data_IF_236502711419
#
_entry.id   IF_236502711419
#
_cell.length_a   1.000
_cell.length_b   1.000
_cell.length_c   1.000
_cell.angle_alpha   90.00
_cell.angle_beta   90.00
_cell.angle_gamma   90.00
#
_symmetry.space_group_name_H-M   'P 1'
#
loop_
_entity.id
_entity.type
_entity.pdbx_description
1 polymer ?
#
# COMPACT_ATOMS: atom_id res chain seq x y z
N UNK A 1 24.29 -44.45 -76.80
CA UNK A 1 26.20 -43.84 -76.77
C UNK A 1 26.90 -45.07 -76.65
N UNK A 2 27.95 -45.24 -77.22
CA UNK A 2 29.00 -46.39 -77.24
C UNK A 2 29.10 -46.81 -75.94
N UNK A 3 29.03 -48.42 -75.32
CA UNK A 3 29.98 -48.19 -74.41
C UNK A 3 30.85 -49.27 -75.33
N UNK A 4 32.46 -48.35 -74.78
CA UNK A 4 33.52 -48.91 -75.46
C UNK A 4 34.09 -49.51 -74.15
N UNK A 5 34.27 -50.51 -73.97
CA UNK A 5 35.39 -51.64 -73.60
C UNK A 5 35.58 -52.63 -74.11
N UNK A 6 36.80 -52.18 -75.08
CA UNK A 6 37.62 -53.38 -76.00
C UNK A 6 38.90 -53.78 -74.41
N UNK A 7 38.41 -54.61 -73.67
CA UNK A 7 39.91 -55.24 -73.03
C UNK A 7 38.87 -56.40 -72.35
N UNK A 8 39.96 -57.26 -73.02
CA UNK A 8 39.63 -58.82 -71.71
C UNK A 8 39.67 -58.99 -70.42
N UNK A 9 38.20 -59.28 -70.59
CA UNK A 9 38.09 -59.04 -68.75
C UNK A 9 38.14 -60.31 -68.63
N UNK A 10 38.66 -60.34 -67.08
CA UNK A 10 38.84 -62.03 -66.67
C UNK A 10 37.78 -62.41 -66.17
N UNK A 11 37.67 -63.76 -65.99
CA UNK A 11 36.85 -64.64 -65.36
C UNK A 11 35.77 -64.30 -64.86
N UNK A 12 36.05 -63.56 -63.40
CA UNK A 12 35.40 -62.96 -61.84
C UNK A 12 34.82 -61.82 -62.80
N UNK A 13 35.20 -60.76 -63.97
CA UNK A 13 34.93 -59.79 -63.67
C UNK A 13 33.75 -60.48 -65.35
N UNK A 14 33.92 -61.46 -66.01
CA UNK A 14 32.69 -61.67 -66.86
C UNK A 14 31.86 -62.18 -66.29
N UNK A 15 31.38 -63.00 -65.32
CA UNK A 15 30.94 -63.51 -64.20
C UNK A 15 30.17 -62.56 -63.99
N UNK A 16 30.47 -61.36 -63.16
CA UNK A 16 30.40 -60.37 -62.65
C UNK A 16 28.95 -59.59 -63.36
N UNK A 17 29.56 -59.94 -64.49
CA UNK A 17 28.76 -59.07 -65.82
C UNK A 17 27.64 -59.82 -65.71
N UNK A 18 27.62 -61.08 -65.93
CA UNK A 18 26.41 -61.96 -66.62
C UNK A 18 25.69 -62.30 -65.11
N UNK A 19 25.91 -62.01 -63.89
CA UNK A 19 25.02 -62.18 -62.39
C UNK A 19 24.45 -60.64 -62.97
N UNK A 20 24.97 -59.66 -63.31
CA UNK A 20 24.21 -57.79 -63.44
C UNK A 20 23.75 -58.04 -64.69
N UNK A 21 23.83 -58.80 -65.75
CA UNK A 21 23.00 -58.97 -66.56
C UNK A 21 21.05 -59.92 -66.66
N UNK A 22 21.77 -61.18 -65.84
CA UNK A 22 20.84 -61.84 -65.26
C UNK A 22 19.94 -61.38 -64.62
N UNK A 23 20.26 -60.22 -63.57
CA UNK A 23 19.38 -59.63 -62.50
C UNK A 23 18.59 -58.45 -63.10
N UNK A 24 19.66 -58.23 -64.28
CA UNK A 24 18.72 -56.83 -65.20
C UNK A 24 17.93 -57.18 -66.00
N UNK A 25 18.08 -58.74 -66.80
CA UNK A 25 16.89 -58.97 -67.63
C UNK A 25 15.45 -60.17 -66.50
N UNK A 26 15.58 -60.51 -64.97
CA UNK A 26 14.64 -60.62 -64.73
C UNK A 26 13.97 -59.51 -64.05
N UNK A 27 14.25 -58.30 -63.90
CA UNK A 27 13.75 -57.03 -63.55
C UNK A 27 12.99 -56.59 -64.71
N UNK A 28 13.39 -56.79 -65.50
CA UNK A 28 12.96 -56.12 -67.58
C UNK A 28 11.61 -57.26 -67.50
N UNK A 29 12.04 -58.57 -67.21
CA UNK A 29 10.97 -59.48 -67.75
C UNK A 29 9.95 -59.57 -66.66
N UNK A 30 9.77 -59.12 -65.19
CA UNK A 30 9.50 -58.80 -64.49
C UNK A 30 8.46 -57.26 -64.51
N UNK A 31 8.50 -56.94 -64.95
CA UNK A 31 8.33 -55.72 -65.61
C UNK A 31 7.32 -56.25 -66.61
N UNK A 32 7.95 -56.41 -68.04
CA UNK A 32 7.18 -57.08 -68.53
C UNK A 32 5.85 -57.88 -68.44
N UNK A 33 6.11 -59.07 -67.45
CA UNK A 33 4.92 -59.60 -66.95
C UNK A 33 3.43 -58.58 -65.94
N UNK A 34 4.46 -57.70 -65.73
CA UNK A 34 3.71 -56.69 -64.80
C UNK A 34 2.52 -56.11 -66.09
N UNK A 35 3.35 -55.28 -67.17
CA UNK A 35 2.37 -54.72 -68.11
C UNK A 35 2.07 -55.54 -68.80
N UNK A 36 2.40 -57.09 -69.53
CA UNK A 36 1.17 -57.51 -69.85
C UNK A 36 0.09 -57.93 -69.03
N UNK A 37 0.15 -58.40 -67.90
CA UNK A 37 -1.09 -58.54 -66.96
C UNK A 37 -1.75 -56.77 -66.79
N UNK A 38 -1.22 -55.80 -66.77
CA UNK A 38 -2.08 -54.42 -66.93
C UNK A 38 -2.88 -54.31 -68.52
N UNK A 39 -2.15 -54.60 -69.79
CA UNK A 39 -2.93 -54.95 -70.63
C UNK A 39 -3.95 -55.91 -70.74
N UNK A 40 -3.80 -57.11 -70.21
CA UNK A 40 -4.91 -57.90 -69.95
C UNK A 40 -5.94 -57.45 -69.68
N UNK A 41 -6.11 -56.70 -68.25
CA UNK A 41 -7.03 -55.62 -67.62
C UNK A 41 -7.52 -54.75 -68.44
N UNK A 42 -7.10 -54.00 -69.21
CA UNK A 42 -7.46 -53.19 -70.00
C UNK A 42 -7.81 -53.62 -71.47
N UNK A 43 -7.66 -54.90 -71.82
CA UNK A 43 -8.09 -55.64 -73.14
C UNK A 43 -9.43 -56.44 -72.25
N UNK A 44 -9.58 -56.58 -71.30
CA UNK A 44 -10.98 -56.96 -70.65
C UNK A 44 -12.11 -55.67 -70.20
N UNK A 45 -11.56 -54.75 -69.91
CA UNK A 45 -12.37 -53.62 -70.04
C UNK A 45 -13.56 -53.48 -70.65
N UNK A 46 -14.63 -53.32 -71.24
CA UNK A 46 -15.86 -52.98 -71.78
C UNK A 46 -15.82 -51.40 -72.34
N UNK A 47 -16.38 -51.02 -73.12
CA UNK A 47 -16.93 -49.67 -73.28
C UNK A 47 -17.38 -49.03 -72.48
N UNK A 48 -18.46 -49.35 -71.41
CA UNK A 48 -19.31 -49.06 -70.58
C UNK A 48 -17.88 -49.00 -69.08
N UNK A 49 -17.08 -49.58 -68.91
CA UNK A 49 -16.09 -49.27 -68.01
C UNK A 49 -15.20 -47.80 -67.96
N UNK A 50 -15.07 -48.17 -69.52
CA UNK A 50 -13.99 -47.06 -69.59
C UNK A 50 -14.85 -45.48 -69.72
N UNK A 51 -16.18 -45.40 -69.92
CA UNK A 51 -17.23 -44.33 -69.75
C UNK A 51 -17.62 -44.21 -68.05
N UNK A 52 -17.51 -44.98 -67.71
CA UNK A 52 -17.55 -44.94 -66.02
C UNK A 52 -16.35 -43.96 -65.74
N UNK A 53 -14.98 -44.83 -65.59
CA UNK A 53 -14.13 -43.93 -65.33
C UNK A 53 -13.65 -42.46 -65.64
N UNK A 54 -14.31 -42.52 -67.12
CA UNK A 54 -13.71 -41.19 -67.69
C UNK A 54 -15.16 -39.94 -66.79
N UNK A 55 -16.51 -40.49 -66.27
CA UNK A 55 -17.27 -39.35 -65.34
C UNK A 55 -16.97 -39.64 -64.55
N UNK A 56 -16.32 -40.73 -63.37
CA UNK A 56 -15.97 -40.98 -62.19
C UNK A 56 -14.32 -39.18 -62.38
N UNK A 57 -13.31 -39.20 -63.42
CA UNK A 57 -12.57 -38.82 -63.57
C UNK A 57 -12.78 -36.97 -63.70
N UNK A 58 -14.05 -36.71 -64.16
CA UNK A 58 -15.06 -35.45 -64.26
C UNK A 58 -15.36 -35.07 -62.91
N UNK A 59 -15.85 -36.13 -62.53
CA UNK A 59 -16.45 -35.35 -60.81
C UNK A 59 -15.57 -35.50 -59.99
N UNK A 60 -14.44 -35.99 -60.08
CA UNK A 60 -12.96 -36.04 -58.69
C UNK A 60 -12.43 -34.39 -59.77
N UNK A 61 -12.33 -34.08 -60.92
CA UNK A 61 -11.81 -32.79 -61.47
C UNK A 61 -12.33 -31.63 -60.98
N UNK A 62 -13.81 -31.54 -60.51
CA UNK A 62 -14.48 -30.63 -60.29
C UNK A 62 -14.29 -30.44 -58.97
N UNK A 63 -14.27 -31.65 -58.28
CA UNK A 63 -13.98 -31.60 -57.05
C UNK A 63 -12.97 -31.06 -56.60
N UNK A 64 -11.81 -31.35 -57.14
CA UNK A 64 -10.39 -31.05 -56.99
C UNK A 64 -10.48 -29.42 -57.19
N UNK A 65 -11.31 -28.66 -58.23
CA UNK A 65 -10.95 -27.65 -58.53
C UNK A 65 -11.61 -27.07 -57.20
N UNK A 66 -13.17 -27.35 -56.83
CA UNK A 66 -13.81 -26.93 -55.79
C UNK A 66 -13.00 -26.54 -54.38
N UNK A 67 -12.20 -27.49 -53.92
CA UNK A 67 -11.54 -27.55 -52.89
C UNK A 67 -10.20 -26.81 -53.14
N UNK A 68 -9.69 -26.64 -54.28
CA UNK A 68 -8.55 -26.00 -54.59
C UNK A 68 -9.05 -24.18 -54.25
N UNK A 69 -10.07 -23.95 -54.15
CA UNK A 69 -10.96 -22.56 -54.27
C UNK A 69 -11.26 -22.25 -53.01
N UNK A 70 -11.82 -22.88 -52.40
CA UNK A 70 -12.00 -23.53 -50.73
C UNK A 70 -10.53 -23.22 -50.04
N UNK A 71 -10.00 -23.79 -50.19
CA UNK A 71 -8.35 -24.02 -49.79
C UNK A 71 -7.86 -22.26 -50.32
N UNK A 72 -7.43 -21.73 -51.42
CA UNK A 72 -7.46 -20.37 -51.21
C UNK A 72 -8.02 -19.11 -50.62
N UNK A 73 -9.94 -19.23 -50.49
CA UNK A 73 -10.33 -18.48 -49.37
C UNK A 73 -9.82 -18.74 -48.02
N UNK A 74 -9.43 -19.91 -47.60
CA UNK A 74 -8.94 -20.11 -46.43
C UNK A 74 -7.69 -19.77 -46.01
N UNK A 75 -6.58 -19.45 -46.93
CA UNK A 75 -5.33 -19.24 -46.49
C UNK A 75 -5.23 -17.70 -47.00
N UNK A 76 -6.28 -17.17 -47.62
CA UNK A 76 -6.33 -15.56 -47.35
C UNK A 76 -6.96 -14.72 -46.61
N UNK A 77 -7.95 -15.51 -45.80
CA UNK A 77 -8.61 -15.31 -44.73
C UNK A 77 -7.67 -15.64 -43.29
N UNK A 78 -6.58 -16.59 -43.61
CA UNK A 78 -5.49 -17.14 -42.43
C UNK A 78 -4.60 -15.47 -42.23
N UNK A 79 -4.42 -15.32 -43.50
CA UNK A 79 -3.21 -13.78 -43.47
C UNK A 79 -3.78 -12.75 -43.19
N UNK A 80 -5.24 -12.46 -43.81
CA UNK A 80 -5.79 -11.47 -42.95
C UNK A 80 -6.01 -11.44 -41.49
N UNK A 81 -6.33 -12.77 -40.86
CA UNK A 81 -6.73 -12.64 -39.33
C UNK A 81 -4.77 -12.58 -38.61
N UNK A 82 -4.04 -13.43 -39.40
CA UNK A 82 -2.61 -13.08 -38.74
C UNK A 82 -2.26 -11.68 -38.87
N UNK A 83 -2.57 -10.98 -39.61
CA UNK A 83 -2.11 -9.19 -39.59
C UNK A 83 -2.84 -8.36 -38.79
N UNK A 84 -4.18 -9.02 -38.55
CA UNK A 84 -4.95 -8.19 -37.31
C UNK A 84 -4.63 -8.57 -35.87
N UNK A 85 -3.90 -9.90 -35.97
CA UNK A 85 -3.70 -10.24 -34.79
C UNK A 85 -2.21 -9.66 -34.44
N UNK A 86 -1.55 -9.72 -35.13
CA UNK A 86 -0.13 -8.59 -34.98
C UNK A 86 -0.44 -7.44 -34.78
N UNK A 87 -1.74 -6.82 -35.20
CA UNK A 87 -2.11 -5.46 -34.79
C UNK A 87 -2.53 -5.26 -33.51
N UNK A 88 -3.64 -6.18 -33.04
CA UNK A 88 -3.73 -6.41 -31.61
C UNK A 88 -3.07 -6.61 -30.43
N UNK A 89 -2.00 -7.84 -30.79
CA UNK A 89 -0.84 -7.47 -29.72
C UNK A 89 0.03 -6.54 -29.96
N UNK A 90 0.60 -5.77 -30.91
CA UNK A 90 0.93 -4.81 -30.64
C UNK A 90 0.39 -3.33 -30.27
N UNK A 91 -1.24 -3.28 -29.85
CA UNK A 91 -1.45 -2.31 -29.65
C UNK A 91 -1.76 -3.04 -27.39
N UNK A 92 -1.54 -3.87 -27.47
CA UNK A 92 -1.91 -4.54 -26.46
C UNK A 92 -0.65 -4.34 -25.04
N UNK A 93 0.32 -4.50 -26.29
CA UNK A 93 1.91 -3.96 -25.62
C UNK A 93 1.89 -2.95 -25.55
N UNK A 94 1.53 -1.97 -26.46
CA UNK A 94 1.39 -0.37 -25.96
C UNK A 94 0.20 -0.13 -24.63
N UNK A 95 -1.06 -0.74 -24.87
CA UNK A 95 -1.46 -0.76 -23.20
C UNK A 95 -1.04 -0.86 -21.97
N UNK A 96 -0.02 -2.23 -22.07
CA UNK A 96 -0.04 -2.25 -20.89
C UNK A 96 1.69 -1.78 -20.73
N UNK A 97 2.31 -0.83 -21.54
CA UNK A 97 3.16 0.02 -20.98
C UNK A 97 2.67 1.51 -20.71
N UNK A 98 1.56 1.65 -20.82
CA UNK A 98 1.11 2.92 -20.45
C UNK A 98 0.31 2.46 -19.25
N UNK A 99 -0.31 1.41 -18.89
CA UNK A 99 -0.90 0.92 -17.22
C UNK A 99 0.52 0.92 -16.31
N UNK A 100 1.58 0.24 -16.87
CA UNK A 100 2.47 0.60 -16.27
C UNK A 100 3.38 1.57 -15.66
N UNK A 101 3.43 2.69 -16.55
CA UNK A 101 3.28 4.00 -16.01
C UNK A 101 2.25 4.41 -14.92
N UNK A 102 0.72 4.52 -15.60
CA UNK A 102 -0.05 4.74 -14.80
C UNK A 102 -0.17 4.38 -12.92
N UNK A 103 0.07 3.04 -13.28
CA UNK A 103 0.15 2.55 -11.43
C UNK A 103 1.71 2.50 -11.04
N UNK A 104 2.60 3.57 -11.75
CA UNK A 104 4.10 4.57 -10.95
C UNK A 104 3.75 5.31 -10.30
N UNK A 105 2.82 6.14 -11.10
CA UNK A 105 2.20 7.21 -10.66
C UNK A 105 1.08 7.53 -9.40
N UNK A 106 0.11 6.28 -9.72
CA UNK A 106 -0.76 6.59 -8.90
C UNK A 106 -0.02 5.52 -7.10
N UNK A 107 1.03 5.08 -7.34
CA UNK A 107 1.43 4.49 -6.63
C UNK A 107 2.90 5.62 -5.59
N UNK A 108 3.11 6.30 -6.17
CA UNK A 108 3.64 7.67 -5.84
C UNK A 108 2.76 8.99 -5.23
N UNK A 109 1.57 9.19 -6.18
CA UNK A 109 0.50 9.58 -4.97
C UNK A 109 -0.30 9.35 -3.91
N UNK A 110 -0.10 7.70 -3.92
CA UNK A 110 -0.70 7.00 -2.84
C UNK A 110 0.26 6.80 -1.57
N UNK A 111 1.91 7.39 -1.74
CA UNK A 111 2.72 7.52 -0.75
C UNK A 111 2.76 8.76 -0.37
N UNK A 112 2.81 9.48 -1.17
CA UNK A 112 1.76 11.30 -0.78
C UNK A 112 1.25 11.35 -0.09
N UNK A 113 -0.11 10.69 -0.23
CA UNK A 113 -1.16 10.50 0.41
C UNK A 113 -0.55 10.48 1.92
N UNK A 114 -0.19 8.86 2.29
CA UNK A 114 0.02 9.04 3.09
C UNK A 114 0.86 9.45 4.05
N UNK A 115 2.06 9.75 3.56
CA UNK A 115 3.33 11.06 4.17
C UNK A 115 2.25 12.24 4.76
N UNK A 116 1.14 13.10 3.79
CA UNK A 116 0.23 13.77 4.47
C UNK A 116 -0.41 13.44 5.62
N UNK A 117 -1.28 12.00 5.60
CA UNK A 117 -1.98 11.66 6.81
C UNK A 117 -0.89 11.84 7.90
N UNK A 118 0.15 11.17 7.82
CA UNK A 118 0.79 11.04 9.44
C UNK A 118 1.33 12.10 10.15
N UNK A 119 1.68 13.06 8.93
CA UNK A 119 1.94 14.29 9.20
C UNK A 119 0.78 15.32 9.90
N UNK A 120 -0.51 14.88 9.53
CA UNK A 120 -1.71 15.61 9.63
C UNK A 120 -2.07 15.05 11.34
N UNK A 121 -1.72 13.38 11.57
CA UNK A 121 -1.57 12.92 12.98
C UNK A 121 -1.01 13.60 13.97
N UNK A 122 0.30 13.62 12.84
CA UNK A 122 1.32 14.36 13.91
C UNK A 122 0.87 15.60 14.78
N UNK A 123 0.15 16.78 13.66
CA UNK A 123 -0.22 18.04 14.04
C UNK A 123 -1.17 17.60 15.21
N UNK A 124 -2.38 16.81 14.88
CA UNK A 124 -3.38 16.40 15.47
C UNK A 124 -3.23 16.29 17.07
N UNK A 125 -2.20 15.05 17.58
CA UNK A 125 -1.79 15.11 18.54
C UNK A 125 -0.79 15.84 19.39
N UNK A 126 0.27 17.15 18.41
CA UNK A 126 0.11 17.90 19.34
C UNK A 126 -0.84 19.14 19.49
N UNK A 127 -1.78 19.28 18.47
CA UNK A 127 -2.82 19.88 18.97
C UNK A 127 -3.19 19.63 20.33
N UNK A 128 -3.65 18.36 20.61
CA UNK A 128 -4.64 17.63 21.90
C UNK A 128 -3.36 17.90 22.88
N UNK A 129 -2.30 17.30 22.63
CA UNK A 129 -1.11 17.47 23.99
C UNK A 129 -1.41 19.16 24.26
N UNK A 130 -1.09 19.86 23.79
CA UNK A 130 -1.81 21.68 23.97
C UNK A 130 -2.81 21.96 24.63
N UNK A 131 -3.99 21.07 23.99
CA UNK A 131 -5.39 21.55 24.52
C UNK A 131 -5.54 21.16 26.01
N UNK A 132 -4.41 19.68 26.20
CA UNK A 132 -4.35 18.98 27.47
C UNK A 132 -3.80 19.92 28.40
N UNK A 133 -2.39 20.53 28.28
CA UNK A 133 -1.85 21.85 29.43
C UNK A 133 -2.74 23.03 29.20
N UNK A 134 -3.10 23.37 28.54
CA UNK A 134 -4.43 24.28 28.21
C UNK A 134 -5.81 24.31 29.66
N UNK A 135 -6.18 23.07 29.22
CA UNK A 135 -7.20 22.90 30.59
C UNK A 135 -6.60 22.71 31.62
N UNK A 136 -5.25 21.86 31.82
CA UNK A 136 -4.66 22.11 33.11
C UNK A 136 -4.51 23.68 33.86
N UNK A 137 -4.12 24.43 32.73
CA UNK A 137 -3.52 25.80 33.44
C UNK A 137 -5.14 26.44 33.46
N UNK A 138 -6.12 26.33 33.05
CA UNK A 138 -7.23 27.45 33.31
C UNK A 138 -7.92 26.21 34.53
N UNK A 139 -7.66 25.02 35.00
CA UNK A 139 -8.37 23.88 36.17
C UNK A 139 -7.16 24.63 36.97
N UNK A 140 -6.07 25.44 36.69
CA UNK A 140 -4.96 25.67 37.91
C UNK A 140 -5.55 27.01 38.24
N UNK A 141 -6.35 27.21 38.89
CA UNK A 141 -6.54 28.60 39.53
C UNK A 141 -5.32 28.94 40.67
N UNK A 142 -4.61 29.94 40.27
CA UNK A 142 -3.22 29.91 41.47
C UNK A 142 -3.91 30.32 42.27
N UNK A 143 -5.29 30.85 42.81
CA UNK A 143 -5.33 31.34 44.00
C UNK A 143 -5.78 30.01 45.03
N UNK A 144 -6.36 29.20 44.21
CA UNK A 144 -6.85 27.35 44.61
C UNK A 144 -5.87 26.58 45.17
N UNK A 145 -4.42 27.11 44.04
CA UNK A 145 -3.54 26.18 44.12
C UNK A 145 -2.20 26.49 45.70
N UNK A 146 -2.35 28.25 45.65
CA UNK A 146 -1.24 28.66 46.74
C UNK A 146 -2.10 28.45 47.72
N UNK A 147 -3.48 28.67 48.17
CA UNK A 147 -4.78 28.90 49.30
C UNK A 147 -5.55 27.96 49.15
N UNK A 148 -5.17 26.82 49.51
CA UNK A 148 -5.87 25.54 49.54
C UNK A 148 -6.93 25.36 50.91
N UNK A 149 -8.03 25.89 50.84
CA UNK A 149 -8.78 26.37 52.20
C UNK A 149 -10.23 24.76 51.39
N UNK A 150 -9.76 23.79 52.93
CA UNK A 150 -10.82 22.57 52.93
C UNK A 150 -11.16 22.89 54.20
N UNK A 151 -11.66 21.36 55.17
CA UNK A 151 -12.42 20.95 56.24
C UNK A 151 -11.36 19.64 56.58
N UNK A 152 -11.07 19.32 57.77
CA UNK A 152 -10.73 18.35 58.30
C UNK A 152 -11.64 17.78 59.69
N UNK A 153 -12.40 16.73 59.39
CA UNK A 153 -13.84 16.91 60.37
C UNK A 153 -14.42 18.07 60.40
N UNK A 154 -13.97 18.74 61.76
CA UNK A 154 -14.99 19.66 62.83
C UNK A 154 -14.08 20.85 62.53
N UNK A 155 -12.71 21.00 61.77
CA UNK A 155 -11.79 22.19 61.71
C UNK A 155 -11.60 22.78 59.94
N UNK A 156 -11.86 23.68 60.32
CA UNK A 156 -11.83 24.49 58.55
C UNK A 156 -10.07 24.61 58.48
N UNK A 157 -9.10 24.05 57.46
CA UNK A 157 -7.67 23.76 57.01
C UNK A 157 -7.84 24.43 56.07
N UNK A 158 -6.35 25.72 56.13
CA UNK A 158 -6.06 26.30 54.73
C UNK A 158 -4.32 25.91 54.78
N UNK A 159 -4.15 25.15 53.33
CA UNK A 159 -2.88 24.18 53.12
C UNK A 159 -2.23 23.34 54.01
N UNK A 160 -3.33 22.60 54.53
CA UNK A 160 -3.38 21.56 55.43
C UNK A 160 -2.99 22.16 57.11
N UNK A 161 -2.91 23.41 57.57
CA UNK A 161 -2.77 24.02 58.71
C UNK A 161 -4.41 23.91 59.30
N UNK A 162 -4.96 23.37 60.38
CA UNK A 162 -5.94 23.11 60.86
C UNK A 162 -6.44 24.57 61.68
N UNK A 163 -7.26 25.20 61.39
CA UNK A 163 -7.22 26.97 61.98
C UNK A 163 -8.53 26.41 62.90
N UNK A 164 -7.86 26.00 64.18
CA UNK A 164 -8.85 25.95 65.88
C UNK A 164 -8.35 25.00 66.70
N UNK A 165 -9.26 24.88 67.92
CA UNK A 165 -8.63 23.85 68.53
C UNK A 165 -10.04 23.69 69.20
N UNK A 166 -9.80 22.27 69.60
CA UNK A 166 -11.25 21.11 70.46
C UNK A 166 -10.68 20.65 71.66
N UNK A 167 -11.12 20.56 72.56
CA UNK A 167 -10.73 19.59 73.97
C UNK A 167 -10.20 18.45 73.58
N UNK A 168 -11.18 17.64 72.52
CA UNK A 168 -10.78 16.38 71.92
C UNK A 168 -9.71 16.38 71.44
N UNK A 169 -9.38 17.11 70.56
CA UNK A 169 -7.59 17.05 69.97
C UNK A 169 -6.96 18.96 70.12
N UNK A 170 -6.36 18.74 70.68
CA UNK A 170 -5.64 20.04 70.71
C UNK A 170 -4.52 20.39 69.49
N UNK A 171 -4.82 21.00 68.80
CA UNK A 171 -3.75 21.77 67.90
C UNK A 171 -2.73 22.41 68.21
N UNK A 172 -1.75 22.23 67.71
CA UNK A 172 -0.30 23.23 68.54
C UNK A 172 -0.59 24.99 68.02
N UNK A 173 -0.57 25.60 68.65
CA UNK A 173 -0.36 27.46 68.63
C UNK A 173 0.49 27.35 67.73
N UNK A 174 1.21 27.01 67.04
CA UNK A 174 2.65 27.12 65.95
C UNK A 174 1.81 26.85 64.49
N UNK A 175 1.09 26.13 64.57
CA UNK A 175 -0.07 25.44 63.38
C UNK A 175 -1.31 26.12 63.11
N UNK A 176 -2.10 26.70 64.33
CA UNK A 176 -2.76 27.95 64.05
C UNK A 176 -2.48 29.43 63.72
N UNK A 177 -1.34 29.34 64.26
CA UNK A 177 -0.36 30.33 63.79
C UNK A 177 -0.21 30.85 62.50
N UNK A 178 0.61 29.58 61.83
CA UNK A 178 1.00 29.34 60.91
C UNK A 178 -0.23 29.53 59.38
N UNK A 179 -1.70 29.14 59.80
CA UNK A 179 -2.81 28.94 59.62
C UNK A 179 -3.44 30.52 58.97
N UNK A 180 -3.39 31.04 60.03
CA UNK A 180 -3.81 32.48 60.33
C UNK A 180 -2.70 33.24 59.64
N UNK A 181 -0.93 32.86 59.32
CA UNK A 181 -0.17 33.95 58.25
C UNK A 181 -0.64 33.48 57.38
N UNK A 182 -1.23 32.26 56.47
CA UNK A 182 -1.77 31.74 55.48
C UNK A 182 -3.20 32.69 55.14
N UNK A 183 -3.75 32.92 55.97
CA UNK A 183 -5.17 33.62 55.90
C UNK A 183 -4.73 34.98 55.61
N UNK A 184 -4.07 35.75 56.46
CA UNK A 184 -3.65 37.13 56.21
C UNK A 184 -2.73 37.25 55.03
N UNK A 185 -1.95 35.89 54.39
CA UNK A 185 -1.20 36.20 53.08
C UNK A 185 -2.65 36.28 51.75
N UNK A 186 -3.19 35.23 52.00
CA UNK A 186 -4.22 35.00 50.83
C UNK A 186 -5.16 36.65 50.97
N UNK A 187 -5.94 37.16 52.17
CA UNK A 187 -6.43 38.57 52.28
C UNK A 187 -5.77 39.93 51.69
N UNK A 188 -4.27 39.52 51.25
CA UNK A 188 -3.31 40.43 50.98
C UNK A 188 -3.15 39.83 50.05
N UNK A 189 -2.82 38.98 48.97
CA UNK A 189 -3.16 38.79 47.93
C UNK A 189 -4.12 39.16 47.21
N UNK A 190 -5.59 38.86 47.55
CA UNK A 190 -6.96 39.10 46.90
C UNK A 190 -6.89 40.84 47.02
N UNK A 191 -6.67 41.19 48.03
CA UNK A 191 -6.91 43.00 48.41
C UNK A 191 -5.57 43.63 46.75
N UNK A 192 -4.76 43.07 46.75
CA UNK A 192 -3.48 43.62 45.84
C UNK A 192 -4.22 43.12 44.24
N UNK A 193 -4.79 41.79 44.07
CA UNK A 193 -5.30 41.68 42.83
C UNK A 193 -6.50 42.73 42.71
N UNK A 194 -7.55 43.00 43.52
CA UNK A 194 -8.70 44.01 43.26
C UNK A 194 -8.38 45.18 43.12
N UNK A 195 -6.87 45.63 43.66
CA UNK A 195 -6.37 47.35 44.00
C UNK A 195 -7.38 47.71 45.25
N UNK A 196 -7.77 46.72 46.10
CA UNK A 196 -8.13 47.37 47.14
C UNK A 196 -7.17 47.67 48.48
N UNK A 197 -7.68 48.80 49.03
CA UNK A 197 -6.65 49.56 49.83
C UNK A 197 -7.67 49.73 51.23
N UNK A 198 -7.21 48.52 52.14
CA UNK A 198 -8.28 48.71 53.33
C UNK A 198 -7.98 49.97 54.17
N UNK A 199 -8.98 51.04 54.74
CA UNK A 199 -9.05 51.76 55.00
C UNK A 199 -8.76 52.07 56.82
N UNK A 200 -9.10 50.86 57.30
CA UNK A 200 -9.09 50.97 59.02
C UNK A 200 -7.19 50.41 59.47
N UNK A 201 -7.09 49.12 58.84
CA UNK A 201 -6.23 48.36 58.83
C UNK A 201 -5.19 47.93 57.99
N UNK A 202 -4.14 47.96 57.78
CA UNK A 202 -2.90 47.25 57.30
C UNK A 202 -2.50 46.22 57.37
N UNK A 203 -2.41 45.48 56.48
CA UNK A 203 -2.18 43.71 56.71
C UNK A 203 -0.84 43.78 56.36
N UNK A 204 -0.12 42.89 57.33
CA UNK A 204 1.36 42.84 57.30
C UNK A 204 1.42 40.96 57.72
N UNK A 205 1.51 40.42 56.45
CA UNK A 205 1.94 38.66 56.01
C UNK A 205 3.26 38.96 56.55
N UNK A 206 3.78 38.15 58.02
CA UNK A 206 4.77 37.66 58.19
C UNK A 206 5.04 36.07 58.89
N UNK A 207 4.82 35.12 58.21
CA UNK A 207 4.60 33.87 57.98
C UNK A 207 3.67 33.55 59.11
N UNK A 208 3.96 32.55 60.20
CA UNK A 208 3.12 32.04 61.67
C UNK A 208 3.46 33.61 62.85
N UNK A 209 3.81 34.72 62.02
CA UNK A 209 3.42 35.58 62.99
C UNK A 209 3.35 37.03 62.43
N UNK A 210 2.02 36.29 61.33
CA UNK A 210 1.06 37.75 61.09
C UNK A 210 0.45 38.72 61.84
N UNK A 211 0.32 39.92 61.41
CA UNK A 211 -0.58 41.10 62.67
C UNK A 211 -1.39 42.05 61.33
N UNK A 212 -2.13 42.65 62.12
CA UNK A 212 -2.92 43.98 61.40
C UNK A 212 -2.60 45.16 62.44
N UNK A 213 -1.82 46.46 61.50
CA UNK A 213 -1.36 47.67 61.98
C UNK A 213 -2.92 48.27 61.59
N UNK A 214 -3.43 48.95 62.77
CA UNK A 214 -4.52 50.08 63.32
C UNK A 214 -3.91 51.46 62.67
N UNK A 215 -4.64 51.88 61.29
CA UNK A 215 -4.18 53.31 60.93
C UNK A 215 -4.69 54.23 62.00
N UNK A 216 -6.00 53.77 62.56
CA UNK A 216 -6.32 55.01 63.27
C UNK A 216 -5.56 55.34 64.63
N UNK A 217 -4.82 54.30 65.25
CA UNK A 217 -4.20 54.22 66.34
C UNK A 217 -2.90 55.11 66.13
N UNK A 218 -1.82 55.40 65.28
CA UNK A 218 -1.22 55.56 65.12
C UNK A 218 -0.70 57.64 65.44
N UNK A 219 -2.08 57.90 66.22
CA UNK A 219 -2.01 59.08 66.99
C UNK A 219 -1.98 59.29 68.23
N UNK A 220 -1.82 58.11 69.04
CA UNK A 220 -1.99 57.90 70.37
C UNK A 220 -0.74 57.98 70.82
N UNK A 221 0.31 57.02 70.46
CA UNK A 221 1.82 56.18 71.16
C UNK A 221 2.79 57.26 70.56
N UNK A 222 2.84 59.05 70.49
CA UNK A 222 3.80 59.76 71.19
C UNK A 222 3.61 59.99 72.80
N UNK A 223 4.87 59.44 73.24
CA UNK A 223 5.08 59.98 74.77
C UNK A 223 5.37 58.75 75.67
N UNK A 224 6.77 58.58 76.22
CA UNK A 224 6.96 57.45 76.88
C UNK A 224 8.56 56.97 76.78
N UNK A 225 9.17 57.86 77.67
CA UNK A 225 10.71 57.70 78.02
C UNK A 225 11.08 56.72 78.24
N UNK A 226 12.41 56.10 77.84
CA UNK A 226 13.43 56.17 79.56
C UNK A 226 14.63 56.39 78.67
N UNK A 227 15.37 56.50 79.71
CA UNK A 227 16.44 57.04 79.82
C UNK A 227 17.22 55.82 80.35
N UNK A 228 18.60 55.69 80.27
CA UNK A 228 19.91 54.55 80.32
C UNK A 228 19.90 53.47 80.79
#
# INVERSE_FOLDING_TARGET
>A
GQTDVDHPLCEECTDTLLDQLDTQLNVTENECQNYKRCLEILEQMNEDDSEQLQMELKELALEEERLIQELEDVEKNRKTVAENLEKVQAEAERLDQEEAQYQREYSEFKRQQLELDDELKSVENQMRYAQTQLDKLKKTNVFNATFHIWHSGQFGTINNFRLGRLPSVPVEWNEINAAWGQTVLLLHALANKMGLKFQRYRLVPYGNHSYLESLTDKSKDGCGERQD
#
